data_IF_919499935357
#
_entry.id   IF_919499935357
#
_cell.length_a   1.000
_cell.length_b   1.000
_cell.length_c   1.000
_cell.angle_alpha   90.00
_cell.angle_beta   90.00
_cell.angle_gamma   90.00
#
_symmetry.space_group_name_H-M   'P 1'
#
loop_
_entity.id
_entity.type
_entity.pdbx_description
1 polymer ?
#
# COMPACT_ATOMS: atom_id res chain seq x y z
N UNK A 1 -54.18 20.70 37.88
CA UNK A 1 -54.88 22.28 38.09
C UNK A 1 -54.18 23.19 37.55
N UNK A 2 -55.08 23.92 36.99
CA UNK A 2 -54.51 25.47 36.30
C UNK A 2 -55.01 26.73 36.97
N UNK A 3 -54.36 27.97 36.06
CA UNK A 3 -54.00 28.67 37.44
C UNK A 3 -53.66 29.15 38.28
N UNK A 4 -52.92 30.54 38.90
CA UNK A 4 -53.31 31.73 38.25
C UNK A 4 -52.07 32.87 37.75
N UNK A 5 -52.14 33.61 37.24
CA UNK A 5 -51.38 35.13 37.26
C UNK A 5 -52.05 36.28 38.26
N UNK A 6 -51.37 37.18 38.21
CA UNK A 6 -51.26 38.23 37.32
C UNK A 6 -49.83 39.24 37.35
N UNK A 7 -49.75 40.39 36.71
CA UNK A 7 -49.02 41.85 37.22
C UNK A 7 -48.15 42.16 37.36
N UNK A 8 -47.39 43.37 36.76
CA UNK A 8 -47.33 44.41 35.71
C UNK A 8 -46.05 44.94 35.51
N UNK A 9 -46.17 46.06 35.06
CA UNK A 9 -46.49 47.25 33.85
C UNK A 9 -45.91 48.32 33.37
N UNK A 10 -45.63 48.72 31.84
CA UNK A 10 -45.22 50.30 31.71
C UNK A 10 -43.62 50.16 31.50
N UNK A 11 -43.37 51.28 30.79
CA UNK A 11 -43.30 51.65 29.38
C UNK A 11 -41.62 52.10 28.83
N UNK A 12 -41.25 52.44 27.51
CA UNK A 12 -42.08 53.58 26.79
C UNK A 12 -41.27 52.53 25.36
N UNK A 13 -40.55 53.66 24.61
CA UNK A 13 -40.41 53.60 22.98
C UNK A 13 -38.67 53.62 22.88
N UNK A 14 -38.01 53.34 21.56
CA UNK A 14 -37.36 54.59 20.70
C UNK A 14 -36.56 53.64 19.02
N UNK A 15 -36.76 53.89 18.09
CA UNK A 15 -36.27 54.45 16.86
C UNK A 15 -34.97 53.23 16.63
N UNK A 16 -35.53 52.75 15.31
CA UNK A 16 -34.28 52.71 14.52
C UNK A 16 -32.71 52.85 14.73
N UNK A 17 -31.60 51.72 14.69
CA UNK A 17 -30.84 51.39 13.72
C UNK A 17 -30.75 50.51 12.74
N UNK A 18 -30.48 50.76 11.58
CA UNK A 18 -30.31 49.64 10.30
C UNK A 18 -28.99 49.04 10.30
N UNK A 19 -28.16 48.72 10.39
CA UNK A 19 -26.65 48.12 10.41
C UNK A 19 -26.79 46.63 9.35
N UNK A 20 -26.08 47.01 8.17
CA UNK A 20 -26.19 46.37 6.64
C UNK A 20 -24.93 44.95 7.36
N UNK A 21 -25.64 43.96 6.74
CA UNK A 21 -24.59 42.67 6.90
C UNK A 21 -23.84 42.49 5.48
N UNK A 22 -22.41 43.43 5.06
CA UNK A 22 -21.69 42.64 4.08
C UNK A 22 -21.05 41.55 4.11
N UNK A 23 -21.50 40.49 3.55
CA UNK A 23 -21.27 39.14 3.19
C UNK A 23 -20.53 39.45 1.60
N UNK A 24 -19.31 38.96 1.47
CA UNK A 24 -18.00 37.95 1.78
C UNK A 24 -16.71 38.38 2.10
N UNK A 25 -16.16 38.29 2.97
CA UNK A 25 -14.71 38.31 2.25
C UNK A 25 -14.46 36.43 2.25
N UNK A 26 -14.06 36.49 0.97
CA UNK A 26 -13.64 35.60 0.46
C UNK A 26 -12.24 35.38 -0.03
N UNK A 27 -11.35 35.16 1.21
CA UNK A 27 -10.52 35.00 1.59
C UNK A 27 -9.63 34.83 2.29
N UNK A 28 -9.70 33.52 2.01
CA UNK A 28 -8.62 32.35 2.30
C UNK A 28 -8.25 30.96 1.94
N UNK A 29 -8.53 30.73 0.72
CA UNK A 29 -8.59 29.45 -0.55
C UNK A 29 -7.00 29.26 0.23
N UNK A 30 -6.69 28.78 1.26
CA UNK A 30 -4.77 28.43 1.20
C UNK A 30 -4.50 27.87 -0.06
N UNK A 31 -3.70 28.58 -1.01
CA UNK A 31 -2.73 27.97 -2.05
C UNK A 31 -1.86 27.08 -1.79
N UNK A 32 -2.31 25.36 -1.28
CA UNK A 32 -0.95 24.74 -1.52
C UNK A 32 -0.93 24.37 -3.03
N UNK A 33 -0.54 25.55 -3.25
CA UNK A 33 0.49 25.47 -4.33
C UNK A 33 1.85 24.61 -3.75
N UNK A 34 1.69 23.65 -3.44
CA UNK A 34 2.94 22.73 -3.29
C UNK A 34 3.49 22.38 -4.52
N UNK A 35 4.34 23.37 -4.75
CA UNK A 35 5.27 23.06 -6.03
C UNK A 35 6.02 21.71 -5.80
N UNK A 36 5.34 20.22 -6.59
CA UNK A 36 5.66 18.85 -6.67
C UNK A 36 6.56 19.10 -7.51
N UNK A 37 7.87 19.44 -7.33
CA UNK A 37 9.19 19.42 -7.88
C UNK A 37 9.17 18.01 -7.99
N UNK A 38 8.94 17.38 -8.79
CA UNK A 38 8.80 15.46 -9.15
C UNK A 38 10.09 14.99 -8.40
N UNK A 39 10.36 14.67 -7.46
CA UNK A 39 11.34 14.14 -7.08
C UNK A 39 11.11 12.76 -7.66
N UNK A 40 12.68 12.18 -8.30
CA UNK A 40 12.80 11.45 -8.89
C UNK A 40 12.73 10.37 -7.66
N UNK A 41 11.68 9.72 -7.74
CA UNK A 41 10.77 8.49 -6.66
C UNK A 41 11.76 7.20 -7.68
N UNK A 42 12.53 6.25 -6.61
CA UNK A 42 13.23 5.31 -7.04
C UNK A 42 13.00 4.36 -5.75
N UNK A 43 12.29 2.87 -7.02
CA UNK A 43 12.33 1.95 -5.70
C UNK A 43 12.95 0.77 -5.72
N UNK A 44 13.59 0.11 -5.33
CA UNK A 44 14.13 -0.86 -5.09
C UNK A 44 13.77 -1.99 -5.43
N UNK A 45 14.09 -2.92 -6.19
CA UNK A 45 13.44 -4.46 -6.19
C UNK A 45 14.62 -5.26 -5.66
N UNK A 46 13.91 -5.99 -4.49
CA UNK A 46 14.81 -7.31 -3.94
C UNK A 46 13.94 -8.42 -4.10
N UNK A 47 15.18 -8.97 -5.16
CA UNK A 47 14.24 -10.66 -5.50
C UNK A 47 14.68 -11.70 -4.96
N UNK A 48 14.40 -12.92 -4.87
CA UNK A 48 14.29 -14.09 -4.12
C UNK A 48 14.46 -14.27 -2.63
N UNK A 49 13.08 -13.04 -2.30
CA UNK A 49 12.94 -13.20 -0.64
C UNK A 49 11.98 -14.33 -0.16
N UNK A 50 12.47 -15.29 0.42
CA UNK A 50 12.80 -16.38 1.28
C UNK A 50 13.75 -17.03 0.75
N UNK A 51 14.88 -17.10 0.59
CA UNK A 51 16.06 -17.23 -0.08
C UNK A 51 16.68 -17.53 1.48
N UNK A 52 17.07 -18.88 1.88
CA UNK A 52 17.25 -19.27 3.29
C UNK A 52 19.00 -19.02 3.50
N UNK A 53 19.63 -18.75 1.97
CA UNK A 53 21.37 -18.63 2.32
C UNK A 53 21.17 -17.25 2.75
N UNK A 54 20.60 -16.49 2.58
CA UNK A 54 20.73 -14.75 2.70
C UNK A 54 19.89 -14.00 3.76
N UNK A 55 19.23 -14.69 4.39
CA UNK A 55 18.31 -14.76 5.12
C UNK A 55 18.56 -13.29 6.04
N UNK A 56 19.76 -13.05 6.89
CA UNK A 56 19.96 -11.84 7.47
C UNK A 56 19.94 -10.75 6.75
N UNK A 57 21.15 -11.05 5.69
CA UNK A 57 20.88 -9.65 4.32
C UNK A 57 19.81 -8.81 3.95
N UNK A 58 18.85 -10.11 3.55
CA UNK A 58 17.34 -10.25 3.27
C UNK A 58 16.90 -8.83 4.39
N UNK A 59 16.64 -9.36 5.59
CA UNK A 59 15.80 -8.33 6.52
C UNK A 59 16.72 -7.68 6.68
N UNK A 60 18.17 -7.20 6.90
CA UNK A 60 19.00 -5.93 7.43
C UNK A 60 18.42 -4.94 5.82
N UNK A 61 18.52 -5.36 4.50
CA UNK A 61 18.21 -4.65 3.65
C UNK A 61 16.59 -4.08 3.53
N UNK A 62 15.87 -4.63 4.17
CA UNK A 62 14.26 -4.69 4.29
C UNK A 62 14.19 -3.39 5.37
N UNK A 63 14.77 -3.80 6.44
CA UNK A 63 15.00 -2.63 7.88
C UNK A 63 15.57 -1.56 6.98
N UNK A 64 16.57 -1.60 6.73
CA UNK A 64 16.96 0.28 6.05
C UNK A 64 16.11 0.99 5.05
N UNK A 65 15.48 0.05 3.80
CA UNK A 65 14.52 0.08 3.51
C UNK A 65 13.49 0.92 4.19
N UNK A 66 12.94 0.60 5.27
CA UNK A 66 11.65 0.94 6.00
C UNK A 66 11.89 2.38 7.01
N UNK A 67 13.36 1.89 7.43
CA UNK A 67 14.01 3.05 8.36
C UNK A 67 14.57 4.38 7.66
N UNK A 68 14.74 4.54 6.16
CA UNK A 68 14.85 5.69 5.94
C UNK A 68 14.03 5.76 4.20
N UNK A 69 12.89 5.15 4.56
CA UNK A 69 11.28 5.90 3.76
C UNK A 69 11.82 5.36 2.44
N UNK A 70 12.93 4.30 2.22
CA UNK A 70 12.82 3.79 0.41
C UNK A 70 11.76 3.48 -0.02
N UNK A 71 11.18 3.66 -0.64
CA UNK A 71 10.16 2.64 -1.05
C UNK A 71 10.94 1.09 -1.94
N UNK A 72 10.28 -0.11 -1.38
CA UNK A 72 10.62 -1.05 -1.99
C UNK A 72 9.77 -2.12 -2.72
N UNK A 73 9.70 -2.86 -3.54
CA UNK A 73 9.07 -4.02 -4.18
C UNK A 73 9.89 -4.93 -3.62
N UNK A 74 9.59 -6.31 -3.21
CA UNK A 74 9.67 -7.18 -2.25
C UNK A 74 9.21 -8.75 -3.21
N UNK A 75 10.45 -8.96 -4.25
CA UNK A 75 10.13 -10.36 -4.67
C UNK A 75 10.28 -11.71 -3.97
N UNK A 76 8.53 -11.95 -3.63
CA UNK A 76 8.89 -13.28 -2.56
C UNK A 76 8.21 -14.36 -3.63
N UNK A 77 9.00 -15.50 -2.97
CA UNK A 77 9.21 -17.13 -3.58
C UNK A 77 8.02 -17.44 -2.87
N UNK A 78 6.87 -17.78 -3.27
CA UNK A 78 5.49 -18.37 -2.77
C UNK A 78 5.60 -19.63 -2.02
N UNK A 79 5.51 -20.36 -2.60
CA UNK A 79 5.48 -21.78 -2.30
C UNK A 79 6.11 -22.26 -1.02
N UNK A 80 7.71 -21.55 -1.05
CA UNK A 80 8.53 -21.57 0.27
C UNK A 80 8.21 -20.79 1.49
N UNK A 81 7.44 -19.61 1.68
CA UNK A 81 7.52 -18.71 2.05
C UNK A 81 6.32 -19.48 3.34
N UNK A 82 6.34 -18.34 4.74
CA UNK A 82 5.77 -18.87 5.61
C UNK A 82 6.16 -20.16 6.58
N UNK A 83 7.81 -20.26 6.15
CA UNK A 83 8.70 -21.29 6.50
C UNK A 83 9.63 -20.63 7.54
N UNK A 84 10.26 -19.83 7.41
CA UNK A 84 11.11 -18.72 8.20
C UNK A 84 10.37 -17.47 8.37
N UNK A 85 9.58 -17.70 9.93
CA UNK A 85 8.66 -16.21 10.53
C UNK A 85 8.82 -15.10 10.83
N UNK A 86 10.36 -15.38 10.78
CA UNK A 86 11.23 -14.12 10.90
C UNK A 86 11.23 -12.93 9.56
N UNK A 87 11.35 -14.01 8.88
CA UNK A 87 11.33 -12.78 7.20
C UNK A 87 10.04 -12.81 7.06
N UNK A 88 8.76 -13.67 6.86
CA UNK A 88 7.20 -13.54 7.25
C UNK A 88 6.90 -12.20 7.79
N UNK A 89 7.04 -12.02 9.48
CA UNK A 89 7.08 -10.65 10.07
C UNK A 89 7.57 -9.49 9.39
N UNK A 90 9.13 -9.67 9.17
CA UNK A 90 9.84 -8.36 8.48
C UNK A 90 8.38 -8.26 7.06
N UNK A 91 7.89 -8.87 6.85
CA UNK A 91 7.15 -8.70 5.10
C UNK A 91 6.28 -7.77 5.19
N UNK A 92 5.61 -8.31 6.66
CA UNK A 92 3.96 -7.81 7.40
C UNK A 92 4.38 -6.76 7.47
N UNK A 93 5.57 -6.45 8.47
CA UNK A 93 6.18 -5.23 8.93
C UNK A 93 6.23 -4.39 7.97
N UNK A 94 6.84 -4.33 6.44
CA UNK A 94 7.49 -3.78 5.54
C UNK A 94 5.70 -3.20 4.99
N UNK A 95 4.95 -4.27 4.54
CA UNK A 95 3.46 -4.16 4.16
C UNK A 95 2.54 -3.13 5.03
N UNK A 96 2.87 -3.09 6.24
CA UNK A 96 2.51 -1.91 7.46
C UNK A 96 2.40 -0.95 6.87
N UNK A 97 3.70 -0.45 6.29
CA UNK A 97 3.93 1.31 6.19
C UNK A 97 3.01 1.40 4.77
N UNK A 98 2.50 0.44 3.68
CA UNK A 98 1.50 1.14 2.92
C UNK A 98 1.90 0.91 1.23
N UNK A 99 1.02 1.09 0.63
CA UNK A 99 1.67 0.86 -0.98
C UNK A 99 2.40 1.54 -1.72
N UNK A 100 2.71 2.83 -0.90
CA UNK A 100 3.64 4.04 -1.20
C UNK A 100 5.37 3.68 -0.95
N UNK A 101 5.55 2.63 0.18
CA UNK A 101 6.51 2.58 0.13
C UNK A 101 6.92 0.86 0.17
N UNK A 102 5.85 -0.12 0.23
CA UNK A 102 6.24 -1.67 0.23
C UNK A 102 5.22 -1.85 -0.59
N UNK A 103 5.25 -3.06 -1.35
CA UNK A 103 4.89 -3.97 -2.04
C UNK A 103 5.45 -5.80 -2.13
N UNK A 104 4.55 -6.43 -2.04
CA UNK A 104 5.16 -7.62 -3.06
C UNK A 104 5.04 -8.22 -3.99
N UNK A 105 6.33 -8.12 -4.71
CA UNK A 105 6.09 -8.80 -6.09
C UNK A 105 5.78 -10.50 -5.80
N UNK A 106 5.12 -10.71 -6.64
CA UNK A 106 5.38 -12.70 -6.93
C UNK A 106 6.70 -13.00 -7.81
N UNK A 107 7.63 -13.89 -7.41
CA UNK A 107 8.75 -14.31 -7.58
C UNK A 107 8.49 -15.57 -8.59
N UNK A 108 7.46 -16.33 -8.28
CA UNK A 108 7.31 -17.81 -8.97
C UNK A 108 7.46 -18.92 -8.05
N UNK A 109 7.62 -20.02 -8.47
CA UNK A 109 7.66 -20.99 -7.25
C UNK A 109 9.01 -21.58 -6.61
N UNK A 110 9.96 -21.09 -7.27
CA UNK A 110 11.02 -21.53 -6.75
C UNK A 110 12.53 -20.42 -7.37
N UNK A 111 13.57 -20.68 -6.89
CA UNK A 111 14.96 -20.20 -7.21
C UNK A 111 15.53 -20.95 -8.10
N UNK A 112 14.88 -21.39 -8.98
CA UNK A 112 15.70 -22.20 -10.13
C UNK A 112 14.69 -22.40 -11.30
N UNK A 113 13.07 -22.53 -11.46
CA UNK A 113 11.84 -22.67 -12.42
C UNK A 113 12.05 -21.23 -13.48
N UNK A 114 12.35 -21.66 -14.43
CA UNK A 114 11.96 -20.46 -15.51
C UNK A 114 11.30 -21.04 -16.52
N UNK A 115 10.39 -20.08 -15.86
CA UNK A 115 8.75 -20.31 -17.00
C UNK A 115 8.96 -20.35 -18.32
N UNK A 116 9.98 -19.32 -18.88
CA UNK A 116 10.23 -19.15 -20.56
C UNK A 116 10.56 -20.43 -21.01
N UNK A 117 11.04 -21.69 -20.44
CA UNK A 117 11.86 -22.76 -20.55
C UNK A 117 10.66 -23.45 -20.58
N UNK A 118 9.34 -23.08 -19.80
CA UNK A 118 8.05 -24.17 -20.36
C UNK A 118 7.12 -24.00 -21.30
N UNK A 119 6.98 -24.68 -22.41
CA UNK A 119 6.01 -25.27 -23.60
C UNK A 119 4.35 -25.18 -22.84
N UNK A 120 4.10 -25.55 -21.98
CA UNK A 120 2.48 -25.54 -21.53
C UNK A 120 2.07 -24.32 -20.59
N UNK A 121 0.84 -23.48 -21.11
CA UNK A 121 -0.05 -22.58 -20.85
C UNK A 121 -0.17 -23.53 -19.11
N UNK A 122 -0.65 -24.18 -19.30
CA UNK A 122 -1.27 -24.90 -18.31
C UNK A 122 -0.39 -24.68 -16.83
N UNK A 123 0.66 -25.86 -17.09
CA UNK A 123 1.93 -25.16 -15.73
C UNK A 123 2.44 -24.11 -15.89
N UNK A 124 2.89 -23.44 -16.76
CA UNK A 124 3.03 -21.88 -16.12
C UNK A 124 1.66 -21.13 -15.76
N UNK A 125 0.03 -21.01 -16.22
CA UNK A 125 -0.68 -20.74 -14.98
C UNK A 125 -0.66 -21.38 -13.75
N UNK A 126 -0.38 -22.77 -13.41
CA UNK A 126 -0.38 -23.70 -12.18
C UNK A 126 0.46 -23.13 -11.40
N UNK A 127 1.84 -22.86 -11.50
CA UNK A 127 2.84 -22.52 -11.02
C UNK A 127 3.20 -21.16 -10.11
N UNK A 128 2.48 -20.08 -11.24
CA UNK A 128 1.83 -19.14 -11.20
C UNK A 128 0.89 -18.38 -9.77
N UNK A 129 0.02 -19.09 -10.30
CA UNK A 129 -1.02 -19.07 -9.24
C UNK A 129 -0.49 -20.11 -7.72
N UNK A 130 -0.20 -21.09 -8.01
CA UNK A 130 0.29 -21.58 -6.68
C UNK A 130 0.80 -20.60 -5.83
N UNK A 131 2.17 -20.20 -6.22
CA UNK A 131 2.89 -18.77 -5.45
C UNK A 131 1.89 -17.78 -5.11
N UNK A 132 1.05 -17.41 -6.06
CA UNK A 132 -0.01 -16.18 -5.51
C UNK A 132 -0.87 -16.48 -4.55
N UNK A 133 -1.42 -17.98 -4.46
CA UNK A 133 -1.88 -18.47 -3.53
C UNK A 133 -1.32 -18.81 -1.79
N UNK A 134 -0.16 -19.12 -2.21
CA UNK A 134 0.51 -19.16 -0.96
C UNK A 134 1.04 -17.85 -0.41
N UNK A 135 1.67 -16.89 -0.96
CA UNK A 135 1.60 -15.43 -0.72
C UNK A 135 0.12 -15.02 -0.14
N UNK A 136 -0.75 -15.02 -0.78
CA UNK A 136 -2.06 -14.80 -0.18
C UNK A 136 -2.58 -15.74 1.32
N UNK A 137 -2.11 -16.48 1.19
CA UNK A 137 -2.19 -17.05 2.89
C UNK A 137 -1.53 -16.90 3.77
N UNK A 138 -0.13 -16.67 4.15
CA UNK A 138 0.68 -16.29 4.48
C UNK A 138 0.40 -14.66 4.69
N UNK A 139 0.44 -13.87 4.28
CA UNK A 139 0.24 -12.41 4.14
C UNK A 139 -1.08 -12.01 4.76
N UNK A 140 -1.86 -12.90 5.17
CA UNK A 140 -3.08 -12.07 5.55
C UNK A 140 -3.82 -11.65 4.65
N UNK A 141 -4.14 -12.00 3.41
CA UNK A 141 -5.09 -11.90 2.28
C UNK A 141 -4.65 -10.99 1.35
N UNK A 142 -3.32 -10.60 1.79
CA UNK A 142 -2.48 -10.04 1.02
C UNK A 142 -2.93 -10.17 -0.82
N UNK A 143 -2.66 -9.55 -1.82
CA UNK A 143 -2.84 -10.29 -2.75
C UNK A 143 -1.90 -9.11 -4.23
N UNK A 144 -0.65 -10.01 -4.71
CA UNK A 144 0.42 -9.36 -5.26
C UNK A 144 0.02 -8.78 -6.58
N UNK A 145 0.41 -7.62 -6.96
CA UNK A 145 -0.30 -7.35 -8.32
C UNK A 145 0.91 -6.95 -9.12
N UNK A 146 1.81 -6.72 -8.89
CA UNK A 146 3.01 -7.53 -10.10
C UNK A 146 3.62 -8.93 -9.70
N UNK A 147 3.91 -9.37 -11.03
CA UNK A 147 4.69 -10.52 -11.04
C UNK A 147 6.00 -10.41 -11.53
N UNK A 148 7.23 -10.84 -11.37
CA UNK A 148 8.34 -11.09 -12.23
C UNK A 148 9.09 -12.38 -11.83
N UNK A 149 9.16 -13.45 -12.99
CA UNK A 149 9.59 -14.94 -13.05
C UNK A 149 11.56 -14.65 -12.27
N UNK A 150 11.87 -16.03 -11.84
CA UNK A 150 12.85 -15.87 -11.89
C UNK A 150 13.89 -15.45 -13.05
N UNK A 151 15.04 -15.41 -12.82
CA UNK A 151 15.76 -14.71 -13.86
C UNK A 151 15.33 -14.19 -14.93
N UNK A 152 14.05 -13.05 -14.57
CA UNK A 152 13.12 -12.44 -15.45
C UNK A 152 13.28 -13.52 -16.86
N UNK A 153 12.80 -15.15 -16.25
CA UNK A 153 12.46 -16.02 -17.73
C UNK A 153 11.06 -15.49 -17.91
N UNK A 154 10.58 -15.40 -19.11
CA UNK A 154 9.06 -15.00 -19.39
C UNK A 154 8.92 -15.52 -20.15
N UNK A 155 7.55 -16.75 -19.88
CA UNK A 155 6.99 -17.32 -20.72
C UNK A 155 6.03 -16.62 -21.69
N UNK A 156 6.36 -17.00 -22.95
CA UNK A 156 5.19 -15.98 -23.70
C UNK A 156 3.56 -16.22 -23.37
N UNK A 157 3.06 -17.29 -22.98
CA UNK A 157 1.36 -17.22 -22.37
C UNK A 157 1.18 -16.52 -21.08
N UNK A 158 2.40 -16.07 -20.61
CA UNK A 158 2.02 -14.89 -19.47
C UNK A 158 1.62 -13.08 -20.08
N UNK A 159 2.08 -13.10 -21.29
CA UNK A 159 2.07 -11.79 -21.87
C UNK A 159 1.09 -12.15 -23.06
N UNK A 160 0.26 -12.73 -23.54
CA UNK A 160 -0.51 -13.01 -24.62
C UNK A 160 -2.52 -13.19 -23.93
N UNK A 161 -2.17 -12.31 -22.70
CA UNK A 161 -3.90 -12.51 -22.36
C UNK A 161 -3.96 -11.41 -22.05
#
# INVERSE_FOLDING_TARGET
RFLASPSSKIVEESIHHSTMIPRPILLLAMLFLGTSVATKQFVLRLDDIQDFFQRDAQMALIDWCMTNGVAVSLGVIGPYFGTDKAVVEKVKECLALGPSLCEVTNHGPDASTRLGDLDNLFDVQMLVEESHNSLRATLDGYTPKTFAPHQNSWSEFLTTA
#
